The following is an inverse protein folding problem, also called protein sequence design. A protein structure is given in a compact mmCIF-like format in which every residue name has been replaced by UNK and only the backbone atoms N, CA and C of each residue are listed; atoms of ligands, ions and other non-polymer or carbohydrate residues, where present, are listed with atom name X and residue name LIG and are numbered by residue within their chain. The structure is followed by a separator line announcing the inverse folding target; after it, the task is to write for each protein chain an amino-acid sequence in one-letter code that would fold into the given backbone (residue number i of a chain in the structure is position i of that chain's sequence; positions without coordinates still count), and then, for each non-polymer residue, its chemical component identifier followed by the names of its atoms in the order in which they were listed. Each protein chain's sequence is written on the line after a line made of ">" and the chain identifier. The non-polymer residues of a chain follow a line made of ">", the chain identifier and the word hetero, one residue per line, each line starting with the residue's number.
data_IF_891571031379
#
_entry.id   IF_891571031379
#
_cell.length_a   1.000
_cell.length_b   1.000
_cell.length_c   1.000
_cell.angle_alpha   90.00
_cell.angle_beta   90.00
_cell.angle_gamma   90.00
#
_symmetry.space_group_name_H-M   'P 1'
#
loop_
_entity.id
_entity.type
_entity.pdbx_description
1 polymer ?
#
# COMPACT_ATOMS: atom_id res chain seq x y z
N UNK A 1 27.37 -15.24 -25.66
CA UNK A 1 26.08 -15.37 -26.05
C UNK A 1 25.04 -15.14 -25.10
N UNK A 2 25.14 -14.82 -23.65
CA UNK A 2 23.83 -14.12 -22.73
C UNK A 2 23.16 -12.87 -23.29
N UNK A 3 24.17 -11.90 -23.96
CA UNK A 3 23.14 -10.73 -23.86
C UNK A 3 21.97 -10.45 -25.11
N UNK A 4 22.68 -11.52 -26.17
CA UNK A 4 21.49 -11.79 -27.38
C UNK A 4 20.22 -12.27 -26.62
N UNK A 5 20.34 -13.27 -25.58
CA UNK A 5 19.35 -13.84 -25.12
C UNK A 5 18.09 -12.78 -24.58
N UNK A 6 18.53 -11.79 -23.53
CA UNK A 6 18.24 -11.11 -22.77
C UNK A 6 17.41 -10.10 -24.05
N UNK A 7 17.70 -9.46 -25.01
CA UNK A 7 17.29 -8.57 -25.71
C UNK A 7 15.85 -9.52 -26.63
N UNK A 8 16.18 -10.90 -27.03
CA UNK A 8 15.17 -11.76 -27.79
C UNK A 8 14.17 -11.67 -26.79
N UNK A 9 14.11 -12.11 -25.33
CA UNK A 9 13.45 -12.39 -23.81
C UNK A 9 12.84 -10.78 -24.22
N UNK A 10 13.21 -10.02 -23.92
CA UNK A 10 12.39 -8.28 -23.57
C UNK A 10 11.46 -8.11 -24.81
N UNK A 11 12.40 -8.40 -26.07
CA UNK A 11 11.08 -8.21 -26.96
C UNK A 11 9.93 -9.45 -27.08
N UNK A 12 9.96 -10.80 -26.90
CA UNK A 12 8.51 -10.73 -26.55
C UNK A 12 7.79 -11.06 -25.57
N UNK A 13 8.19 -10.46 -24.56
CA UNK A 13 7.55 -9.75 -23.75
C UNK A 13 6.88 -8.45 -23.78
N UNK A 14 7.55 -7.88 -24.36
CA UNK A 14 6.79 -6.82 -25.05
C UNK A 14 5.66 -6.92 -26.73
N UNK A 15 5.85 -8.09 -26.87
CA UNK A 15 4.78 -8.60 -27.81
C UNK A 15 3.52 -9.36 -27.08
N UNK A 16 3.47 -9.83 -26.27
CA UNK A 16 2.70 -10.61 -25.06
C UNK A 16 2.26 -9.54 -24.69
N UNK A 17 2.29 -8.42 -23.97
CA UNK A 17 2.02 -7.09 -23.41
C UNK A 17 1.21 -6.84 -24.18
N UNK A 18 1.71 -6.19 -25.75
CA UNK A 18 0.61 -5.69 -26.75
C UNK A 18 -0.32 -6.36 -26.86
N UNK A 19 -0.17 -7.52 -27.14
CA UNK A 19 -1.40 -8.51 -27.43
C UNK A 19 -2.48 -8.88 -26.19
N UNK A 20 -1.93 -8.80 -25.11
CA UNK A 20 -3.32 -8.77 -24.37
C UNK A 20 -3.72 -7.40 -23.98
N UNK A 21 -3.71 -6.74 -24.76
CA UNK A 21 -5.08 -5.58 -24.45
C UNK A 21 -5.84 -5.25 -25.85
N UNK A 22 -6.52 -4.42 -25.70
CA UNK A 22 -7.46 -4.06 -26.83
C UNK A 22 -6.92 -2.48 -27.28
N UNK A 23 -5.86 -2.16 -27.10
CA UNK A 23 -5.32 -0.74 -27.39
C UNK A 23 -4.53 -0.63 -29.13
N UNK A 24 -5.31 0.17 -29.64
CA UNK A 24 -4.64 0.45 -30.79
C UNK A 24 -3.15 1.53 -30.80
N UNK A 25 -2.09 0.91 -29.98
CA UNK A 25 -1.09 1.76 -29.98
C UNK A 25 0.27 0.56 -29.98
N UNK A 26 0.95 1.26 -30.49
CA UNK A 26 2.53 0.36 -31.11
C UNK A 26 3.29 -0.13 -29.79
N UNK A 27 3.64 -1.04 -29.33
CA UNK A 27 3.99 -2.03 -28.68
C UNK A 27 5.00 -1.24 -27.23
N UNK A 28 5.91 -0.56 -28.03
CA UNK A 28 6.59 0.48 -26.71
C UNK A 28 5.98 1.15 -26.02
N UNK A 29 5.02 1.64 -26.71
CA UNK A 29 4.15 2.70 -26.29
C UNK A 29 2.88 2.08 -25.00
N UNK A 30 2.72 0.85 -25.19
CA UNK A 30 2.00 -0.04 -24.35
C UNK A 30 2.76 -0.22 -23.04
N UNK A 31 3.85 -0.57 -23.27
CA UNK A 31 4.47 -0.81 -22.47
C UNK A 31 4.95 0.34 -21.37
N UNK A 32 5.38 1.42 -21.84
CA UNK A 32 5.90 3.12 -21.62
C UNK A 32 4.39 3.37 -20.66
N UNK A 33 3.34 3.21 -21.34
CA UNK A 33 1.86 3.42 -20.50
C UNK A 33 1.72 2.39 -19.42
N UNK A 34 1.82 1.50 -19.31
CA UNK A 34 1.80 0.08 -18.52
C UNK A 34 3.00 0.74 -17.38
N UNK A 35 4.21 0.83 -17.58
CA UNK A 35 4.91 1.41 -16.16
C UNK A 35 4.82 2.51 -16.12
N UNK A 36 4.20 3.44 -16.26
CA UNK A 36 3.74 4.94 -16.00
C UNK A 36 3.15 4.83 -15.28
N UNK A 37 1.86 3.59 -15.22
CA UNK A 37 0.42 3.50 -14.19
C UNK A 37 1.20 2.40 -12.94
N UNK A 38 2.19 1.72 -13.40
CA UNK A 38 2.02 0.37 -12.63
C UNK A 38 3.32 1.14 -11.28
N UNK A 39 4.25 1.61 -12.17
CA UNK A 39 5.21 2.20 -10.76
C UNK A 39 4.88 3.36 -9.81
N UNK A 40 4.06 4.58 -9.87
CA UNK A 40 3.59 4.83 -9.17
C UNK A 40 2.65 4.21 -7.98
N UNK A 41 2.00 3.10 -8.74
CA UNK A 41 1.22 2.30 -7.91
C UNK A 41 2.30 1.30 -6.80
N UNK A 42 2.73 0.63 -7.45
CA UNK A 42 4.16 0.02 -6.58
C UNK A 42 4.33 0.95 -5.64
N UNK A 43 5.22 1.86 -5.85
CA UNK A 43 5.62 3.09 -5.53
C UNK A 43 4.45 3.40 -3.70
N UNK A 44 3.46 4.04 -3.91
CA UNK A 44 2.19 3.83 -2.80
C UNK A 44 2.24 2.99 -2.42
N UNK A 45 2.24 1.76 -2.58
CA UNK A 45 1.66 0.46 -2.15
C UNK A 45 2.94 0.18 -1.25
N UNK A 46 4.07 0.34 -1.49
CA UNK A 46 5.55 0.24 -0.57
C UNK A 46 5.30 1.26 0.04
N UNK A 47 5.00 2.52 -0.11
CA UNK A 47 5.44 3.91 0.91
C UNK A 47 4.04 3.76 1.98
N UNK A 48 2.91 3.28 1.50
CA UNK A 48 2.10 2.22 2.40
C UNK A 48 2.02 1.47 3.39
N UNK A 49 2.89 0.31 3.27
CA UNK A 49 3.16 -0.98 3.93
C UNK A 49 4.47 0.12 4.72
N UNK A 50 5.11 0.74 4.80
CA UNK A 50 5.83 1.56 5.53
C UNK A 50 5.67 2.08 6.77
N UNK A 51 3.85 2.23 6.91
CA UNK A 51 3.41 2.62 7.76
C UNK A 51 2.65 1.44 8.49
N UNK A 52 2.47 0.18 8.05
CA UNK A 52 1.85 -1.18 8.44
C UNK A 52 2.28 -1.10 9.56
N UNK A 53 2.00 -1.29 11.11
CA UNK A 53 2.81 -1.84 12.22
C UNK A 53 3.04 -3.28 12.27
N UNK A 54 1.96 -3.81 11.81
CA UNK A 54 1.71 -5.31 11.29
C UNK A 54 1.49 -5.97 9.88
N UNK A 55 1.85 -6.41 9.47
CA UNK A 55 1.80 -7.88 7.91
C UNK A 55 1.46 -8.97 8.28
N UNK A 56 1.19 -9.57 9.50
CA UNK A 56 1.49 -10.52 9.83
C UNK A 56 -0.34 -11.64 10.43
N UNK A 57 -0.72 -10.23 10.20
CA UNK A 57 -2.17 -11.62 11.18
C UNK A 57 -2.94 -12.26 10.48
N UNK A 58 -3.54 -13.10 11.01
CA UNK A 58 -4.20 -13.97 10.61
C UNK A 58 -5.53 -14.11 9.96
N UNK A 59 -6.39 -13.39 11.12
CA UNK A 59 -7.51 -12.44 10.18
C UNK A 59 -7.90 -11.62 9.65
N UNK A 60 -8.69 -12.03 8.41
CA UNK A 60 -9.05 -11.09 7.48
C UNK A 60 -9.17 -9.48 7.81
N UNK A 61 -10.45 -9.48 8.84
CA UNK A 61 -10.63 -8.50 9.28
C UNK A 61 -9.83 -7.67 9.85
N UNK A 62 -9.27 -7.84 10.40
CA UNK A 62 -7.92 -7.42 11.01
C UNK A 62 -6.69 -6.65 10.22
N UNK A 63 -6.57 -7.62 9.27
CA UNK A 63 -5.89 -6.94 7.97
C UNK A 63 -6.50 -6.09 7.08
N UNK A 64 -7.51 -6.22 6.63
CA UNK A 64 -8.64 -4.32 6.22
C UNK A 64 -8.39 -3.74 7.01
N UNK A 65 -8.92 -3.95 8.40
CA UNK A 65 -8.63 -2.32 9.31
C UNK A 65 -7.39 -1.54 8.88
N UNK A 66 -6.27 -2.62 9.38
CA UNK A 66 -4.42 -1.69 9.54
C UNK A 66 -4.54 -1.70 7.78
N UNK A 67 -4.99 -2.19 6.97
CA UNK A 67 -4.54 -1.35 5.89
C UNK A 67 -5.01 -0.44 5.59
N UNK A 68 -6.82 -0.02 5.93
CA UNK A 68 -7.12 1.33 5.94
C UNK A 68 -6.69 2.29 6.93
N UNK A 69 -6.16 1.65 7.96
CA UNK A 69 -5.78 2.77 8.85
C UNK A 69 -4.35 3.15 8.43
N UNK A 70 -3.46 2.37 8.13
CA UNK A 70 -2.28 3.16 7.05
C UNK A 70 -2.59 3.34 5.70
N UNK A 71 -3.88 3.01 4.99
CA UNK A 71 -3.97 4.13 3.69
C UNK A 71 -4.50 5.89 4.25
N UNK A 72 -5.08 5.86 5.56
CA UNK A 72 -5.69 7.25 6.20
C UNK A 72 -4.12 8.00 6.17
N UNK A 73 -3.07 7.39 7.27
CA UNK A 73 -1.69 7.74 7.61
C UNK A 73 -1.13 8.20 6.30
N UNK A 74 -0.99 7.50 5.31
CA UNK A 74 -0.18 7.95 4.39
C UNK A 74 -0.72 9.32 3.70
N UNK A 75 -2.36 9.22 3.30
CA UNK A 75 -2.85 10.41 2.53
C UNK A 75 -2.50 11.61 3.14
N UNK A 76 -2.87 11.28 4.59
CA UNK A 76 -1.98 12.50 5.93
C UNK A 76 -0.63 13.18 5.54
N UNK A 77 0.33 12.10 5.17
CA UNK A 77 1.72 12.07 5.07
C UNK A 77 1.78 13.02 3.67
N UNK A 78 0.75 12.28 2.83
CA UNK A 78 0.82 13.11 1.36
C UNK A 78 0.37 14.89 1.21
N UNK A 79 0.01 14.90 2.61
CA UNK A 79 -0.56 16.83 2.48
C UNK A 79 1.15 17.35 3.10
N UNK A 80 1.43 16.70 4.11
CA UNK A 80 2.68 17.15 4.19
C UNK A 80 4.27 17.04 3.05
N UNK A 81 3.63 16.50 2.45
CA UNK A 81 5.03 15.86 1.10
C UNK A 81 5.68 16.76 1.00
N UNK A 82 6.58 16.98 1.19
CA UNK A 82 7.37 18.60 1.12
C UNK A 82 8.38 18.89 1.96
N UNK A 83 7.58 18.78 3.18
CA UNK A 83 8.34 19.83 4.56
C UNK A 83 8.65 18.50 5.18
N UNK A 84 8.28 17.61 5.61
CA UNK A 84 8.76 16.60 6.73
C UNK A 84 9.10 15.45 5.66
N UNK A 85 10.35 14.67 6.47
CA UNK A 85 10.50 13.67 5.67
C UNK A 85 9.34 12.18 6.44
N UNK A 86 9.73 10.98 5.51
CA UNK A 86 8.70 9.85 5.80
C UNK A 86 9.10 9.17 7.12
N UNK A 87 10.20 9.29 7.58
CA UNK A 87 10.91 8.51 8.94
C UNK A 87 10.66 9.97 9.82
N UNK A 88 10.54 11.29 9.68
CA UNK A 88 10.57 12.11 10.65
C UNK A 88 8.88 12.11 11.13
N UNK A 89 8.10 12.33 9.72
CA UNK A 89 6.96 11.55 9.90
C UNK A 89 6.33 10.89 10.74
N UNK A 90 6.95 9.37 10.50
CA UNK A 90 6.52 8.22 11.14
C UNK A 90 7.00 8.59 12.66
N UNK A 91 8.18 9.37 13.14
CA UNK A 91 8.51 9.58 14.61
C UNK A 91 7.83 10.13 15.13
N UNK A 92 6.84 11.41 14.73
CA UNK A 92 5.86 12.32 14.95
C UNK A 92 4.74 11.18 15.21
N UNK A 93 4.04 10.58 14.44
CA UNK A 93 3.14 9.76 14.24
C UNK A 93 3.16 9.23 16.39
N UNK A 94 4.33 8.38 15.93
CA UNK A 94 4.94 7.35 17.02
C UNK A 94 4.82 8.26 18.57
N UNK A 95 5.18 9.95 18.19
CA UNK A 95 5.29 10.72 19.57
C UNK A 95 3.87 11.35 19.97
N UNK A 96 2.77 10.98 19.18
CA UNK A 96 1.34 11.53 19.10
C UNK A 96 0.74 10.77 19.36
N UNK A 97 1.33 9.17 19.34
CA UNK A 97 0.10 8.80 19.35
C UNK A 97 1.53 7.43 20.07
N UNK A 98 1.81 6.99 20.95
CA UNK A 98 2.55 6.16 21.36
C UNK A 98 2.08 4.64 21.49
N UNK A 99 0.46 4.82 22.58
CA UNK A 99 -0.04 3.76 22.56
C UNK A 99 -0.68 2.51 20.96
N UNK A 100 -0.33 3.46 20.02
CA UNK A 100 -0.97 3.00 18.77
C UNK A 100 0.50 2.14 17.93
N UNK A 101 1.34 1.88 18.59
CA UNK A 101 3.04 1.29 18.22
C UNK A 101 2.86 0.59 19.29
N UNK A 102 2.70 0.46 20.47
CA UNK A 102 2.80 -0.79 21.47
C UNK A 102 1.33 -1.21 21.74
N UNK A 103 1.89 -2.73 21.09
CA UNK A 103 1.33 -3.24 20.06
C UNK A 103 0.27 -3.99 20.82
N UNK A 104 0.46 -4.51 21.92
CA UNK A 104 -0.44 -5.15 22.93
C UNK A 104 -1.85 -4.81 23.43
N UNK A 105 -1.89 -3.38 24.11
CA UNK A 105 -3.26 -3.39 24.25
C UNK A 105 -3.73 -2.09 24.13
N UNK A 106 -3.57 -1.36 23.46
CA UNK A 106 -4.10 -0.48 22.26
C UNK A 106 -5.32 -1.11 21.07
N UNK A 107 -4.63 -1.63 20.27
CA UNK A 107 -5.28 -2.47 19.39
C UNK A 107 -6.26 -3.04 19.92
N UNK A 108 -6.20 -3.88 21.11
CA UNK A 108 -7.13 -5.00 21.94
C UNK A 108 -8.55 -4.48 22.54
N UNK A 109 -7.78 -3.05 22.97
CA UNK A 109 -8.65 -1.99 23.68
C UNK A 109 -9.66 -1.41 22.55
N UNK A 110 -9.29 -0.82 21.79
CA UNK A 110 -9.50 0.14 20.38
C UNK A 110 -10.99 -1.19 19.65
N UNK A 111 -10.04 -2.16 19.32
CA UNK A 111 -11.24 -3.40 18.74
C UNK A 111 -12.28 -3.92 19.34
N UNK A 112 -12.41 -4.07 21.00
CA UNK A 112 -12.93 -4.41 22.16
C UNK A 112 -13.79 -3.20 21.47
N UNK A 113 -13.74 -2.11 22.55
CA UNK A 113 -14.45 -0.84 22.55
C UNK A 113 -15.24 -0.64 21.32
N UNK A 114 -14.48 -1.13 19.87
CA UNK A 114 -15.25 -0.77 18.41
C UNK A 114 -16.50 -1.81 18.42
N UNK A 115 -16.07 -2.93 18.88
CA UNK A 115 -16.79 -4.12 18.73
C UNK A 115 -17.86 -4.16 20.00
N UNK A 116 -17.90 -3.42 20.99
CA UNK A 116 -19.18 -3.20 21.61
C UNK A 116 -19.75 -2.33 21.41
N UNK A 117 -19.35 -1.06 21.05
CA UNK A 117 -20.15 -0.09 20.53
C UNK A 117 -21.28 -0.39 19.46
N UNK A 118 -20.16 -1.19 18.43
CA UNK A 118 -21.23 -2.16 17.29
C UNK A 118 -22.28 -2.58 17.65
N UNK A 119 -21.76 -3.71 18.62
CA UNK A 119 -23.06 -4.79 19.32
C UNK A 119 -23.89 -3.81 20.21
N UNK A 120 -23.59 -2.78 20.93
CA UNK A 120 -24.83 -1.69 21.24
C UNK A 120 -25.96 -1.06 20.04
N UNK A 121 -25.47 -1.19 18.92
CA UNK A 121 -25.81 -0.25 17.79
C UNK A 121 -26.82 -1.30 17.34
N UNK A 122 -26.41 -2.34 17.20
CA UNK A 122 -27.03 -3.88 16.64
C UNK A 122 -28.39 -4.67 17.48
N UNK A 123 -28.47 -4.10 18.55
CA UNK A 123 -29.05 -4.42 19.76
C UNK A 123 -30.24 -3.66 19.84
N UNK A 124 -30.55 -2.79 19.20
CA UNK A 124 -31.74 -1.92 19.03
C UNK A 124 -32.37 -2.14 17.53
#
# INVERSE_FOLDING_TARGET
>A
MYSKEKVKRKKRTLVYFARATNLNLPKGEVLDLYNKVRGPIETSHRNIKAFLPFTSSTKFVFRTLIFVLALVLYSLYTVFKGEVGREEFRLLLILLFPDLFNSENFIFNLVDTLIYTIDLFLRR
#
